data_IF_584286291618
#
_entry.id   IF_584286291618
#
_cell.length_a   1.000
_cell.length_b   1.000
_cell.length_c   1.000
_cell.angle_alpha   90.00
_cell.angle_beta   90.00
_cell.angle_gamma   90.00
#
_symmetry.space_group_name_H-M   'P 1'
#
loop_
_entity.id
_entity.type
_entity.pdbx_description
1 polymer ?
#
# COMPACT_ATOMS: atom_id res chain seq x y z
N UNK A 1 -17.59 8.67 13.06
CA UNK A 1 -16.23 9.17 11.80
C UNK A 1 -15.34 9.58 12.56
N UNK A 2 -13.96 8.93 12.24
CA UNK A 2 -12.85 9.41 12.94
C UNK A 2 -12.14 10.21 11.79
N UNK A 3 -11.80 11.81 12.15
CA UNK A 3 -11.09 12.81 11.01
C UNK A 3 -9.60 12.91 11.49
N UNK A 4 -8.64 12.62 11.04
CA UNK A 4 -7.08 13.06 10.96
C UNK A 4 -6.89 14.38 10.13
N UNK A 5 -6.91 15.38 10.66
CA UNK A 5 -6.27 16.48 10.13
C UNK A 5 -4.88 16.95 10.10
N UNK A 6 -4.73 16.85 8.41
CA UNK A 6 -2.99 17.31 8.13
C UNK A 6 -2.20 16.43 8.71
N UNK A 7 -2.40 14.95 8.09
CA UNK A 7 -2.39 13.94 8.04
C UNK A 7 -0.72 13.40 7.46
N UNK A 8 -0.52 14.56 6.13
CA UNK A 8 0.23 14.41 5.24
C UNK A 8 1.89 14.61 5.82
N UNK A 9 2.73 13.68 5.38
CA UNK A 9 4.28 13.44 5.90
C UNK A 9 4.50 13.43 7.33
N UNK A 10 3.35 12.27 7.69
CA UNK A 10 3.57 12.51 9.53
C UNK A 10 4.99 11.66 9.93
N UNK A 11 6.02 10.79 8.98
CA UNK A 11 7.09 10.53 9.25
C UNK A 11 8.31 10.98 8.78
N UNK A 12 8.03 11.49 7.23
CA UNK A 12 8.98 11.71 6.13
C UNK A 12 9.02 13.57 6.22
N UNK A 13 8.04 14.10 6.68
CA UNK A 13 7.69 15.74 6.49
C UNK A 13 6.96 15.99 5.38
N UNK A 14 6.68 14.41 4.19
CA UNK A 14 6.34 15.14 2.86
C UNK A 14 5.56 14.08 2.71
N UNK A 15 3.71 13.95 1.97
CA UNK A 15 2.92 13.32 1.50
C UNK A 15 3.63 12.17 0.47
N UNK A 16 4.49 12.92 -0.27
CA UNK A 16 5.51 11.96 -1.40
C UNK A 16 6.62 12.35 -1.43
N UNK A 17 7.49 11.09 -0.18
CA UNK A 17 8.77 11.62 0.46
C UNK A 17 9.69 11.49 -0.94
N UNK A 18 9.43 10.75 -1.66
CA UNK A 18 10.48 10.93 -2.27
C UNK A 18 10.48 11.92 -4.00
N UNK A 19 8.99 12.13 -3.77
CA UNK A 19 8.87 13.64 -4.23
C UNK A 19 8.20 13.11 -5.59
N UNK A 20 8.33 11.83 -6.14
CA UNK A 20 7.43 11.16 -7.36
C UNK A 20 6.14 10.58 -6.91
N UNK A 21 5.34 10.22 -7.65
CA UNK A 21 3.92 9.75 -7.56
C UNK A 21 4.14 8.05 -7.18
N UNK A 22 5.14 7.99 -8.50
CA UNK A 22 5.65 6.77 -8.53
C UNK A 22 6.94 6.73 -8.97
N UNK A 23 7.88 5.56 -8.33
CA UNK A 23 9.01 5.44 -8.01
C UNK A 23 9.56 3.73 -9.04
N UNK A 24 10.74 3.45 -9.51
CA UNK A 24 11.31 2.38 -9.80
C UNK A 24 12.12 1.83 -8.60
N UNK A 25 11.97 0.21 -8.15
CA UNK A 25 12.98 -0.11 -7.79
C UNK A 25 13.67 -0.98 -8.16
N UNK A 26 14.93 -0.80 -8.17
CA UNK A 26 15.65 -1.84 -9.20
C UNK A 26 16.62 -3.17 -7.87
N UNK A 27 16.17 -4.42 -7.71
CA UNK A 27 16.66 -5.23 -7.21
C UNK A 27 17.93 -5.60 -7.53
N UNK A 28 18.88 -6.43 -6.85
CA UNK A 28 20.17 -6.57 -7.16
C UNK A 28 19.96 -8.01 -7.93
N UNK A 29 19.37 -8.48 -8.37
CA UNK A 29 19.07 -9.54 -9.67
C UNK A 29 18.53 -8.89 -10.69
N UNK A 30 18.51 -7.83 -10.82
CA UNK A 30 17.99 -6.75 -12.16
C UNK A 30 16.44 -6.97 -12.39
N UNK A 31 15.89 -7.00 -11.47
CA UNK A 31 14.25 -6.94 -11.69
C UNK A 31 13.62 -5.52 -11.00
N UNK A 32 12.91 -4.71 -12.00
CA UNK A 32 12.40 -3.71 -11.37
C UNK A 32 11.02 -3.93 -11.13
N UNK A 33 10.70 -2.71 -10.48
CA UNK A 33 9.47 -2.91 -9.72
C UNK A 33 8.57 -1.44 -9.45
N UNK A 34 7.30 -1.05 -10.05
CA UNK A 34 7.28 0.27 -9.87
C UNK A 34 6.79 -0.03 -8.68
N UNK A 35 6.83 1.26 -7.85
CA UNK A 35 6.22 1.28 -6.90
C UNK A 35 5.35 2.72 -6.40
N UNK A 36 4.76 3.24 -5.58
CA UNK A 36 3.96 4.41 -5.06
C UNK A 36 4.66 4.83 -3.45
N UNK A 37 5.25 5.90 -2.86
CA UNK A 37 5.76 5.53 -2.02
C UNK A 37 5.06 6.80 -0.97
N UNK A 38 4.01 6.90 0.22
CA UNK A 38 3.00 7.59 0.37
C UNK A 38 3.15 7.82 1.78
N UNK A 39 3.54 8.75 2.47
CA UNK A 39 3.30 8.94 3.61
C UNK A 39 1.86 10.16 4.39
N UNK A 40 0.91 9.48 4.56
CA UNK A 40 0.01 9.88 5.20
C UNK A 40 -0.66 9.08 6.10
N UNK A 41 -0.81 9.49 7.62
CA UNK A 41 -1.24 8.58 8.94
C UNK A 41 0.02 7.79 8.67
N UNK A 42 0.31 6.73 7.48
CA UNK A 42 1.66 5.75 7.71
C UNK A 42 2.35 5.61 6.44
N UNK A 43 3.37 5.87 6.33
CA UNK A 43 4.66 5.51 5.40
C UNK A 43 4.43 4.21 4.43
N UNK A 44 3.26 4.18 3.51
CA UNK A 44 3.21 3.50 3.05
C UNK A 44 3.55 2.95 1.20
N UNK A 45 4.60 1.68 0.88
CA UNK A 45 4.84 1.30 -0.08
C UNK A 45 3.53 0.95 -0.88
N UNK A 46 2.79 1.14 -1.80
CA UNK A 46 2.36 0.38 -2.70
C UNK A 46 2.91 -0.59 -4.01
N UNK A 47 2.62 -0.89 -4.51
CA UNK A 47 2.62 -1.95 -5.30
C UNK A 47 1.73 -2.58 -6.29
N UNK A 48 1.70 -2.92 -7.81
CA UNK A 48 0.63 -3.82 -7.90
C UNK A 48 0.69 -5.41 -7.95
N UNK A 49 -0.68 -5.54 -7.59
CA UNK A 49 -0.08 -6.97 -6.95
C UNK A 49 0.27 -7.92 -8.22
N UNK A 50 -0.13 -7.65 -9.03
CA UNK A 50 0.12 -8.36 -10.99
C UNK A 50 1.57 -7.95 -11.12
N UNK A 51 2.46 -7.28 -10.75
CA UNK A 51 4.00 -7.09 -10.90
C UNK A 51 4.39 -7.46 -10.16
N UNK A 52 4.31 -8.45 -9.45
CA UNK A 52 4.65 -9.24 -8.04
C UNK A 52 4.10 -10.83 -8.31
N UNK A 53 3.18 -10.88 -9.15
CA UNK A 53 2.88 -12.39 -9.62
C UNK A 53 1.49 -12.60 -8.94
N UNK A 54 1.02 -11.92 -8.33
CA UNK A 54 -0.33 -12.00 -7.33
C UNK A 54 -1.71 -11.44 -8.03
N UNK A 55 -2.59 -12.38 -7.67
CA UNK A 55 -3.92 -11.43 -8.80
C UNK A 55 -4.61 -10.65 -7.54
N UNK A 56 -4.33 -10.74 -5.79
CA UNK A 56 -4.71 -9.50 -5.18
C UNK A 56 -5.56 -9.89 -4.53
N UNK A 57 -5.95 -11.35 -4.86
CA UNK A 57 -6.95 -12.12 -4.11
C UNK A 57 -6.66 -12.67 -2.57
N UNK A 58 -5.35 -13.36 -2.86
CA UNK A 58 -4.93 -14.36 -1.89
C UNK A 58 -5.13 -13.80 -0.78
N UNK A 59 -5.68 -15.20 0.29
CA UNK A 59 -5.35 -14.79 1.65
C UNK A 59 -4.36 -15.19 2.70
N UNK A 60 -4.35 -15.10 3.80
CA UNK A 60 -3.33 -14.79 4.82
C UNK A 60 -2.79 -15.90 4.34
N UNK A 61 -3.18 -17.39 4.75
CA UNK A 61 -2.64 -18.50 4.60
C UNK A 61 -1.79 -18.36 3.28
N UNK A 62 -2.20 -18.34 1.86
CA UNK A 62 -1.76 -18.53 0.70
C UNK A 62 -0.29 -17.55 0.80
N UNK A 63 -0.35 -15.80 1.39
CA UNK A 63 0.67 -15.38 1.23
C UNK A 63 1.48 -15.40 2.18
N UNK A 64 1.23 -16.04 3.65
CA UNK A 64 2.33 -16.48 4.37
C UNK A 64 3.33 -17.39 3.81
N UNK A 65 2.37 -17.95 3.14
CA UNK A 65 3.52 -19.41 2.98
C UNK A 65 4.11 -19.45 1.12
N UNK A 66 3.76 -18.20 1.28
CA UNK A 66 4.93 -17.92 0.02
C UNK A 66 5.95 -16.97 0.24
N UNK A 67 7.22 -17.43 0.86
CA UNK A 67 8.78 -16.66 1.24
C UNK A 67 8.93 -16.10 0.04
N UNK A 68 9.04 -16.68 -0.93
CA UNK A 68 9.85 -15.75 -2.42
C UNK A 68 8.90 -14.33 -2.57
N UNK A 69 7.88 -14.57 -2.01
CA UNK A 69 6.94 -13.52 -2.26
C UNK A 69 6.73 -11.99 -1.26
N UNK A 70 7.03 -13.16 -0.19
CA UNK A 70 7.30 -12.08 0.73
C UNK A 70 9.25 -11.50 1.21
N UNK A 71 10.14 -12.10 0.34
CA UNK A 71 11.48 -11.73 0.14
C UNK A 71 11.22 -10.47 -0.59
N UNK A 72 10.69 -10.78 -1.78
CA UNK A 72 10.52 -9.79 -2.70
C UNK A 72 9.71 -8.83 -2.23
N UNK A 73 9.01 -8.87 -1.55
CA UNK A 73 8.47 -7.77 -1.07
C UNK A 73 9.49 -6.48 -0.13
N UNK A 74 10.17 -7.52 0.59
CA UNK A 74 10.59 -7.22 2.07
C UNK A 74 12.10 -6.48 1.20
N UNK A 75 12.62 -7.12 0.25
CA UNK A 75 13.54 -6.27 -0.69
C UNK A 75 13.34 -4.83 -1.02
N UNK A 76 11.96 -4.85 -1.86
CA UNK A 76 11.42 -3.42 -2.48
C UNK A 76 11.50 -2.31 -1.23
N UNK A 77 10.68 -3.05 0.15
CA UNK A 77 11.01 -2.37 1.39
C UNK A 77 11.52 -1.40 1.69
N UNK A 78 12.78 -2.27 1.87
CA UNK A 78 14.09 -1.83 2.53
C UNK A 78 14.91 -0.83 1.13
N UNK A 79 14.60 -1.18 -0.02
CA UNK A 79 15.42 -0.46 -0.77
C UNK A 79 14.62 1.32 -1.21
N UNK A 80 13.32 1.00 -0.50
CA UNK A 80 12.31 2.34 -0.95
C UNK A 80 12.51 3.16 0.44
N UNK A 81 12.90 2.38 1.87
CA UNK A 81 12.97 3.06 2.96
C UNK A 81 14.56 3.27 2.88
N UNK A 82 15.48 3.40 2.40
CA UNK A 82 16.65 3.78 1.94
C UNK A 82 16.77 5.07 1.09
N UNK A 83 15.81 4.62 -0.14
CA UNK A 83 15.51 6.44 -0.44
C UNK A 83 14.77 7.08 -0.18
N UNK A 84 14.02 7.10 1.02
CA UNK A 84 12.98 7.78 1.36
C UNK A 84 13.44 8.24 2.77
N UNK A 85 14.84 7.87 3.21
CA UNK A 85 15.97 8.34 4.40
C UNK A 85 14.81 7.77 5.80
N UNK A 86 14.26 6.89 5.53
CA UNK A 86 13.53 6.00 6.88
C UNK A 86 14.24 4.97 7.15
N UNK A 87 14.80 4.41 6.29
CA UNK A 87 16.34 3.21 6.51
C UNK A 87 17.65 3.78 5.98
N UNK A 88 18.73 3.36 6.91
CA UNK A 88 20.43 3.78 6.86
C UNK A 88 20.75 2.35 5.83
N UNK A 89 21.75 3.29 4.56
CA UNK A 89 22.27 1.90 3.74
C UNK A 89 23.22 1.27 4.77
N UNK A 90 23.21 -0.15 4.73
CA UNK A 90 24.26 -1.08 5.34
C UNK A 90 23.21 -1.11 6.80
N UNK A 91 21.89 -0.45 6.97
CA UNK A 91 21.79 -0.97 8.23
C UNK A 91 20.75 -2.66 8.09
N UNK A 92 21.20 -3.27 9.45
CA UNK A 92 20.22 -4.63 9.20
C UNK A 92 19.07 -4.36 9.67
N UNK A 93 18.37 -4.38 8.82
CA UNK A 93 16.59 -4.17 8.86
C UNK A 93 15.98 -5.48 8.88
N UNK A 94 14.99 -6.23 9.59
CA UNK A 94 14.16 -6.97 8.99
C UNK A 94 12.22 -6.41 9.32
N UNK A 95 11.22 -6.97 9.17
CA UNK A 95 10.14 -6.62 9.61
C UNK A 95 9.67 -6.19 10.92
N UNK A 96 10.11 -6.91 12.27
CA UNK A 96 10.15 -7.10 13.58
C UNK A 96 10.85 -6.46 13.73
N UNK A 97 12.53 -5.36 13.40
CA UNK A 97 12.82 -4.32 13.80
C UNK A 97 12.81 -3.09 13.12
N UNK A 98 11.93 -2.99 12.12
CA UNK A 98 11.57 -2.23 11.15
C UNK A 98 10.32 -2.10 10.40
N UNK A 99 9.63 -1.25 11.24
CA UNK A 99 7.71 -1.71 11.00
C UNK A 99 7.45 -0.84 9.71
N UNK A 100 7.78 0.70 9.39
CA UNK A 100 8.22 1.24 8.06
C UNK A 100 9.33 1.38 6.94
N UNK A 101 8.97 1.46 5.77
CA UNK A 101 7.22 1.74 5.34
C UNK A 101 6.65 0.41 5.25
N UNK A 102 5.15 0.61 5.45
CA UNK A 102 4.27 -0.35 5.48
C UNK A 102 4.25 -0.98 4.06
N UNK A 103 4.13 -2.44 3.75
CA UNK A 103 4.16 -2.87 2.41
C UNK A 103 2.28 -3.25 1.57
N UNK A 104 2.14 -2.68 0.95
CA UNK A 104 0.55 -2.71 0.23
C UNK A 104 0.65 -2.99 -1.11
N UNK A 105 0.07 -4.50 -1.60
CA UNK A 105 -0.29 -4.92 -2.68
C UNK A 105 -1.49 -4.40 -2.91
N UNK A 106 -1.74 -4.04 -4.46
CA UNK A 106 -3.14 -3.38 -4.63
C UNK A 106 -3.37 -4.35 -6.12
N UNK A 107 -4.50 -4.24 -6.50
CA UNK A 107 -5.10 -4.77 -7.69
C UNK A 107 -6.50 -3.81 -7.98
N UNK A 108 -7.32 -3.94 -9.43
CA UNK A 108 -8.30 -4.05 -9.76
C UNK A 108 -9.45 -4.73 -8.56
N UNK A 109 -10.43 -4.36 -8.54
CA UNK A 109 -11.55 -5.02 -8.06
C UNK A 109 -11.74 -7.06 -8.61
N UNK A 110 -12.04 -7.63 -8.21
CA UNK A 110 -12.52 -8.51 -8.53
C UNK A 110 -12.96 -9.77 -7.49
N UNK A 111 -13.89 -10.94 -7.96
CA UNK A 111 -14.55 -11.31 -6.60
C UNK A 111 -13.60 -12.16 -6.13
N UNK A 112 -14.11 -12.70 -4.63
CA UNK A 112 -13.05 -13.17 -3.69
C UNK A 112 -13.55 -13.77 -2.62
N UNK A 113 -13.19 -14.94 -2.22
CA UNK A 113 -13.79 -15.63 -0.93
C UNK A 113 -12.81 -14.87 0.14
N UNK A 114 -13.09 -14.62 1.46
CA UNK A 114 -12.93 -13.98 2.59
C UNK A 114 -12.46 -15.03 3.14
N UNK A 115 -11.62 -14.77 4.27
CA UNK A 115 -10.96 -15.82 5.30
C UNK A 115 -12.53 -16.88 6.21
N UNK A 116 -13.54 -16.14 6.21
CA UNK A 116 -14.98 -16.59 6.69
C UNK A 116 -15.65 -17.14 6.13
N UNK A 117 -15.07 -17.32 4.38
CA UNK A 117 -15.73 -17.78 3.49
C UNK A 117 -16.88 -17.27 2.96
N UNK A 118 -17.41 -15.46 3.30
CA UNK A 118 -17.64 -15.07 2.46
C UNK A 118 -17.18 -14.62 0.76
N UNK A 119 -18.73 -14.64 0.15
CA UNK A 119 -18.21 -14.51 -1.22
C UNK A 119 -18.20 -12.56 -1.30
N UNK A 120 -17.65 -11.53 -1.59
CA UNK A 120 -17.11 -10.22 -2.23
C UNK A 120 -17.63 -10.10 -3.60
N UNK A 121 -18.19 -9.48 -4.24
CA UNK A 121 -18.28 -9.63 -5.22
C UNK A 121 -16.98 -7.89 -5.88
N UNK A 122 -17.25 -7.92 -7.25
CA UNK A 122 -16.04 -7.01 -7.67
C UNK A 122 -16.84 -5.55 -7.62
N UNK A 123 -18.19 -5.47 -7.45
CA UNK A 123 -18.94 -4.23 -7.64
C UNK A 123 -19.24 -4.00 -6.43
N UNK A 124 -18.85 -4.56 -5.35
CA UNK A 124 -19.16 -4.15 -3.88
C UNK A 124 -17.85 -3.69 -3.64
N UNK A 125 -16.96 -3.36 -4.33
CA UNK A 125 -15.35 -3.06 -3.99
C UNK A 125 -14.94 -2.12 -4.99
N UNK A 126 -14.00 -1.12 -4.68
CA UNK A 126 -13.32 -0.16 -5.66
C UNK A 126 -12.28 -0.85 -6.00
N UNK A 127 -11.27 -1.54 -4.79
CA UNK A 127 -9.99 -1.87 -5.15
C UNK A 127 -9.89 -3.27 -3.73
N UNK A 128 -8.95 -3.81 -4.79
CA UNK A 128 -8.43 -4.85 -3.75
C UNK A 128 -7.38 -4.12 -2.96
N UNK A 129 -7.03 -4.45 -1.57
CA UNK A 129 -5.65 -4.53 -1.04
C UNK A 129 -5.29 -5.32 -0.22
N UNK A 130 -4.32 -5.67 0.00
CA UNK A 130 -3.84 -6.66 1.09
C UNK A 130 -2.03 -5.88 1.73
N UNK A 131 -2.54 -5.47 2.98
CA UNK A 131 -1.94 -4.71 4.17
C UNK A 131 -0.86 -5.54 4.51
N UNK A 132 0.83 -5.86 4.29
CA UNK A 132 1.59 -6.69 4.74
C UNK A 132 2.64 -5.56 5.74
N UNK A 133 2.38 -6.29 6.91
CA UNK A 133 2.98 -5.79 8.08
C UNK A 133 3.69 -6.40 8.87
N UNK A 134 5.09 -6.44 9.84
CA UNK A 134 5.89 -7.28 10.83
C UNK A 134 5.82 -8.47 10.10
N UNK A 135 6.20 -8.61 8.85
CA UNK A 135 6.49 -10.13 8.01
C UNK A 135 5.75 -11.01 7.37
N UNK A 136 4.22 -10.62 7.49
CA UNK A 136 2.78 -11.35 7.81
C UNK A 136 1.76 -10.41 7.02
N UNK A 137 0.44 -11.23 6.28
CA UNK A 137 -0.26 -10.72 5.44
C UNK A 137 -1.55 -9.98 6.87
N UNK A 138 -1.86 -8.78 7.35
CA UNK A 138 -3.00 -8.67 7.79
C UNK A 138 -4.33 -9.54 7.57
N UNK A 139 -4.74 -10.11 8.56
CA UNK A 139 -5.58 -10.72 8.40
C UNK A 139 -7.56 -9.65 7.99
N UNK A 140 -7.32 -8.51 8.30
CA UNK A 140 -8.08 -7.52 7.61
C UNK A 140 -7.11 -6.78 6.67
N UNK A 141 -7.21 -5.25 7.29
CA UNK A 141 -6.59 -4.27 6.75
C UNK A 141 -6.29 -2.92 8.19
N UNK A 142 -5.33 -2.56 8.25
CA UNK A 142 -5.25 -1.73 9.34
C UNK A 142 -6.20 -0.11 8.93
N UNK A 143 -6.33 0.51 9.71
CA UNK A 143 -7.56 1.80 9.69
C UNK A 143 -6.29 2.67 8.84
N UNK A 144 -5.14 2.84 9.81
CA UNK A 144 -4.15 3.79 9.40
C UNK A 144 -3.45 3.45 7.73
N UNK A 145 -3.47 2.21 7.15
CA UNK A 145 -3.11 1.79 5.81
C UNK A 145 -4.52 2.07 4.77
N UNK A 146 -5.64 1.89 5.48
CA UNK A 146 -6.58 2.51 4.54
C UNK A 146 -6.87 3.68 4.17
N UNK A 147 -6.24 4.46 5.57
CA UNK A 147 -6.31 5.93 5.27
C UNK A 147 -5.45 6.39 4.48
N UNK A 148 -4.44 5.55 4.47
CA UNK A 148 -3.10 6.28 3.00
C UNK A 148 -3.68 5.83 1.80
N UNK A 149 -4.26 4.81 1.51
CA UNK A 149 -4.58 4.51 0.31
C UNK A 149 -5.45 5.27 0.04
N UNK A 150 -6.49 5.43 0.82
CA UNK A 150 -7.75 6.43 0.19
C UNK A 150 -6.73 8.28 -0.26
N UNK A 151 -5.77 8.60 0.53
CA UNK A 151 -4.99 9.21 0.53
C UNK A 151 -4.16 9.34 -0.98
N UNK A 152 -3.45 8.22 -1.22
CA UNK A 152 -2.59 7.69 -2.55
C UNK A 152 -3.66 7.95 -3.89
N UNK A 153 -5.27 7.30 -3.43
CA UNK A 153 -6.37 7.58 -4.45
C UNK A 153 -6.15 9.01 -5.41
N UNK A 154 -6.27 9.66 -4.00
CA UNK A 154 -6.71 10.94 -4.79
C UNK A 154 -5.32 11.39 -5.54
N UNK A 155 -3.70 11.23 -5.14
CA UNK A 155 -2.36 11.73 -5.93
C UNK A 155 -2.37 11.18 -7.07
N UNK A 156 -2.67 12.10 -8.21
CA UNK A 156 -2.70 11.94 -9.75
C UNK A 156 -0.88 11.13 -9.37
N UNK A 157 -1.44 10.04 -10.66
CA UNK A 157 -0.14 9.57 -10.84
C UNK A 157 0.56 7.96 -9.97
N UNK A 158 -0.16 8.01 -8.85
CA UNK A 158 0.46 7.01 -7.82
C UNK A 158 -0.40 5.86 -8.73
N UNK A 159 0.54 4.50 -8.29
CA UNK A 159 -0.49 2.95 -8.56
C UNK A 159 -1.73 3.05 -8.13
N UNK A 160 -2.08 3.28 -6.39
CA UNK A 160 -3.41 3.11 -6.18
C UNK A 160 -4.07 4.23 -7.40
N UNK A 161 -4.21 5.44 -7.56
CA UNK A 161 -4.68 6.42 -8.22
C UNK A 161 -4.81 5.81 -10.16
N UNK A 162 -3.90 4.94 -10.26
CA UNK A 162 -3.88 4.84 -11.59
C UNK A 162 -5.15 3.57 -11.97
N UNK A 163 -5.24 2.35 -10.39
CA UNK A 163 -6.08 1.23 -10.35
C UNK A 163 -7.91 1.97 -10.23
N UNK A 164 -8.01 3.03 -9.82
CA UNK A 164 -9.36 3.39 -9.86
C UNK A 164 -9.97 4.78 -10.57
N UNK A 165 -10.40 4.77 -11.42
CA UNK A 165 -10.76 5.80 -12.12
C UNK A 165 -11.99 6.67 -11.83
N UNK A 166 -11.68 7.84 -11.74
CA UNK A 166 -13.11 8.34 -11.17
C UNK A 166 -13.23 9.58 -10.01
N UNK A 167 -12.01 9.57 -9.65
CA UNK A 167 -12.40 10.80 -8.80
C UNK A 167 -13.37 10.98 -6.81
N UNK A 168 -13.70 9.43 -6.94
CA UNK A 168 -14.34 9.08 -5.60
C UNK A 168 -14.12 9.73 -4.28
N UNK A 169 -15.40 10.03 -3.98
CA UNK A 169 -15.75 10.40 -2.56
C UNK A 169 -14.60 9.67 -1.24
N UNK A 170 -15.01 8.44 -1.81
CA UNK A 170 -14.60 7.29 -0.48
C UNK A 170 -14.22 6.11 -1.53
N UNK A 171 -14.03 4.97 -0.54
CA UNK A 171 -13.30 4.07 -1.46
C UNK A 171 -13.66 2.97 -0.86
N UNK A 172 -14.07 1.62 -1.26
CA UNK A 172 -14.51 -0.05 -0.37
C UNK A 172 -13.63 -0.50 -0.93
N UNK A 173 -12.69 -0.90 0.17
CA UNK A 173 -11.50 -1.66 0.01
C UNK A 173 -11.63 -3.22 0.26
N UNK A 174 -11.19 -4.20 -0.64
CA UNK A 174 -11.54 -5.41 -0.37
C UNK A 174 -10.00 -6.20 0.06
N UNK A 175 -10.22 -6.44 1.37
CA UNK A 175 -9.59 -6.82 2.10
C UNK A 175 -9.87 -8.63 2.39
N UNK A 176 -8.87 -9.49 3.08
CA UNK A 176 -8.83 -10.45 3.40
C UNK A 176 -10.07 -10.89 4.35
N UNK A 177 -10.94 -10.21 5.58
CA UNK A 177 -11.84 -10.56 6.18
C UNK A 177 -13.15 -9.54 5.66
N UNK A 178 -13.21 -9.21 4.51
CA UNK A 178 -14.46 -8.53 4.06
C UNK A 178 -13.91 -7.25 3.54
N UNK A 179 -15.01 -5.92 3.36
CA UNK A 179 -14.82 -4.82 2.70
C UNK A 179 -14.62 -3.87 4.02
N UNK A 180 -14.17 -2.97 3.73
CA UNK A 180 -13.91 -1.45 4.52
C UNK A 180 -14.01 -0.36 3.42
N UNK A 181 -14.76 0.54 4.36
CA UNK A 181 -15.08 1.98 3.36
C UNK A 181 -13.67 2.64 4.29
N UNK A 182 -13.72 3.55 3.51
CA UNK A 182 -12.63 5.13 3.77
C UNK A 182 -12.88 6.24 3.29
N UNK A 183 -12.87 7.20 3.59
CA UNK A 183 -12.64 8.35 2.72
C UNK A 183 -11.48 9.60 3.17
N UNK A 184 -10.82 10.12 2.03
CA UNK A 184 -10.00 10.85 2.10
C UNK A 184 -9.88 12.37 1.49
N UNK A 185 -9.84 13.59 2.02
CA UNK A 185 -9.81 15.00 1.38
C UNK A 185 -8.33 15.04 1.03
N UNK A 186 -7.96 15.33 0.09
CA UNK A 186 -6.52 15.92 -0.16
C UNK A 186 -6.62 16.75 -1.17
N UNK A 187 -5.48 17.64 -0.66
CA UNK A 187 -5.16 19.21 -1.36
C UNK A 187 -3.98 19.27 -2.00
N UNK A 188 -3.68 19.87 -3.05
CA UNK A 188 -2.20 20.42 -3.76
C UNK A 188 -2.10 21.83 -3.70
N UNK A 189 -1.18 22.12 -2.41
CA UNK A 189 -0.57 23.47 -1.34
C UNK A 189 0.95 23.81 -2.59
N UNK A 190 1.07 24.67 -3.94
CA UNK A 190 2.17 24.98 -4.29
C UNK A 190 2.11 23.14 -4.51
N UNK A 191 3.32 22.82 -4.87
CA UNK A 191 4.10 21.53 -4.83
C UNK A 191 3.74 20.39 -3.77
N UNK A 192 3.44 20.78 -2.86
CA UNK A 192 2.92 19.67 -2.04
C UNK A 192 1.75 18.99 -2.08
N UNK A 193 1.54 17.67 -1.28
CA UNK A 193 0.47 17.20 -1.39
C UNK A 193 0.16 17.20 0.44
N UNK A 194 -1.36 17.96 0.69
CA UNK A 194 -2.00 17.76 2.03
C UNK A 194 -2.91 17.14 2.39
#
# INVERSE_FOLDING_TARGET
MLNFLDAGGTFTGKTLPSSNPSDIIKLEDGREYEVSIVDCVNTLIFVRAEDVGQTGTKLPNEVNANTNLLDILEKIRVKAGIKIGLIKEGEQVSPYTHALPKRVMVSNPKDYQTVDQQHVKNEDIDVLSRYITMGSLHRAHAVSGAMGLAAALKITGTIPNQIVSGGLNGIRVGHPSGTLYEAAEVEKIGDQWQ
#
